data_IF_939635816669
#
_entry.id   IF_939635816669
#
_cell.length_a   1.000
_cell.length_b   1.000
_cell.length_c   1.000
_cell.angle_alpha   90.00
_cell.angle_beta   90.00
_cell.angle_gamma   90.00
#
_symmetry.space_group_name_H-M   'P 1'
#
loop_
_entity.id
_entity.type
_entity.pdbx_description
1 polymer ?
#
# COMPACT_ATOMS: atom_id res chain seq x y z
N UNK A 1 -15.97 0.69 7.10
CA UNK A 1 -14.74 0.75 7.84
C UNK A 1 -13.62 -0.17 7.11
N UNK A 2 -12.57 -0.15 6.74
CA UNK A 2 -11.22 -1.15 6.87
C UNK A 2 -10.33 -0.58 7.56
N UNK A 3 -9.82 -1.76 8.55
CA UNK A 3 -8.60 -1.57 9.03
C UNK A 3 -7.29 -2.52 8.25
N UNK A 4 -6.20 -2.08 8.90
CA UNK A 4 -4.88 -2.79 7.64
C UNK A 4 -3.83 -2.77 9.21
N UNK A 5 -3.31 -3.77 9.16
CA UNK A 5 -1.87 -4.17 9.87
C UNK A 5 -0.58 -4.51 9.04
N UNK A 6 0.30 -4.06 9.24
CA UNK A 6 1.54 -5.02 9.01
C UNK A 6 1.35 -6.55 9.63
N UNK A 7 2.55 -7.28 9.06
CA UNK A 7 2.23 -8.84 9.33
C UNK A 7 2.51 -8.55 10.70
N UNK A 8 3.40 -8.31 11.58
CA UNK A 8 3.31 -8.24 13.26
C UNK A 8 2.36 -7.43 13.98
N UNK A 9 1.90 -6.61 13.69
CA UNK A 9 0.55 -5.67 14.23
C UNK A 9 1.19 -4.47 14.54
N UNK A 10 2.52 -4.01 14.77
CA UNK A 10 2.88 -2.61 15.44
C UNK A 10 2.67 -1.72 14.84
N UNK A 11 2.23 -1.64 13.69
CA UNK A 11 1.84 -1.16 12.54
C UNK A 11 0.23 -0.78 11.93
N UNK A 12 -0.63 -0.13 12.62
CA UNK A 12 -2.10 -0.68 11.90
C UNK A 12 -2.54 0.85 11.38
N UNK A 13 -3.73 0.60 10.62
CA UNK A 13 -4.48 1.89 10.52
C UNK A 13 -5.99 1.68 9.70
N UNK A 14 -6.81 3.06 9.72
CA UNK A 14 -7.99 2.60 9.35
C UNK A 14 -8.08 3.42 8.46
N UNK A 15 -9.42 3.03 7.71
CA UNK A 15 -10.05 3.81 6.33
C UNK A 15 -11.63 4.10 6.66
N UNK A 16 -12.26 5.45 6.88
CA UNK A 16 -13.09 5.63 7.07
C UNK A 16 -14.07 5.85 6.23
N UNK A 17 -14.01 4.89 5.16
CA UNK A 17 -15.01 4.98 3.69
C UNK A 17 -14.72 4.15 3.03
N UNK A 18 -15.30 4.57 1.60
CA UNK A 18 -14.86 3.67 0.46
C UNK A 18 -12.99 3.36 -0.03
N UNK A 19 -12.79 2.47 -0.73
CA UNK A 19 -11.65 2.90 -1.33
C UNK A 19 -12.02 3.35 -3.55
N UNK A 20 -11.31 4.55 -3.44
CA UNK A 20 -11.74 5.14 -5.11
C UNK A 20 -11.23 4.01 -5.99
N UNK A 21 -10.18 3.25 -6.10
CA UNK A 21 -10.27 2.38 -7.21
C UNK A 21 -8.72 1.49 -6.42
N UNK A 22 -8.67 -0.03 -7.08
CA UNK A 22 -7.79 -0.90 -6.96
C UNK A 22 -6.94 -1.24 -8.28
N UNK A 23 -5.73 -1.20 -7.93
CA UNK A 23 -4.78 -0.68 -9.11
C UNK A 23 -3.56 -1.98 -8.71
N UNK A 24 -3.39 -2.58 -9.56
CA UNK A 24 -2.26 -3.32 -9.75
C UNK A 24 -0.76 -3.28 -9.85
N UNK A 25 0.59 -2.57 -9.80
CA UNK A 25 1.44 -2.64 -9.99
C UNK A 25 2.44 -3.50 -10.45
N UNK A 26 2.65 -3.71 -11.82
CA UNK A 26 3.90 -4.59 -12.42
C UNK A 26 5.19 -4.01 -12.85
N UNK A 27 5.26 -2.67 -12.03
CA UNK A 27 6.85 -2.32 -12.18
C UNK A 27 7.94 -3.26 -11.37
N UNK A 28 9.41 -3.63 -12.21
CA UNK A 28 10.40 -4.08 -11.15
C UNK A 28 10.02 -3.54 -9.94
N UNK A 29 9.96 -2.69 -9.31
CA UNK A 29 10.65 -1.84 -7.91
C UNK A 29 9.40 -2.63 -7.12
N UNK A 30 7.81 -2.30 -8.00
CA UNK A 30 6.64 -3.19 -6.77
C UNK A 30 6.76 -4.36 -6.77
N UNK A 31 7.32 -5.02 -7.68
CA UNK A 31 7.35 -6.77 -7.55
C UNK A 31 8.68 -7.00 -6.44
N UNK A 32 9.68 -6.28 -6.55
CA UNK A 32 11.10 -6.56 -5.70
C UNK A 32 10.36 -6.08 -3.85
N UNK A 33 9.94 -4.83 -4.17
CA UNK A 33 9.03 -4.54 -2.81
C UNK A 33 8.27 -5.45 -1.76
N UNK A 34 7.26 -5.96 -2.73
CA UNK A 34 5.81 -6.78 -2.17
C UNK A 34 6.38 -8.59 -2.17
N UNK A 35 7.32 -8.74 -2.86
CA UNK A 35 7.73 -10.38 -3.12
C UNK A 35 6.89 -10.85 -3.42
N UNK A 36 6.23 -10.14 -4.80
CA UNK A 36 5.18 -10.52 -5.47
C UNK A 36 4.88 -10.49 -6.98
N UNK A 37 3.97 -10.92 -7.82
CA UNK A 37 4.20 -10.60 -8.88
C UNK A 37 3.59 -9.54 -9.63
N UNK A 38 2.71 -8.35 -8.93
CA UNK A 38 2.59 -7.13 -9.13
C UNK A 38 2.15 -6.64 -7.11
N UNK A 39 2.11 -5.46 -6.83
CA UNK A 39 1.65 -4.83 -5.97
C UNK A 39 0.15 -4.18 -5.83
N UNK A 40 -0.44 -4.63 -4.92
CA UNK A 40 -2.28 -3.89 -4.92
C UNK A 40 -1.81 -2.71 -4.23
N UNK A 41 -2.55 -1.67 -4.86
CA UNK A 41 -2.59 -0.80 -3.76
C UNK A 41 -4.01 -0.05 -4.35
N UNK A 42 -4.74 -0.03 -3.20
CA UNK A 42 -6.28 0.62 -2.97
C UNK A 42 -5.79 2.59 -2.94
N UNK A 43 -6.56 3.10 -3.72
CA UNK A 43 -6.70 4.48 -3.32
C UNK A 43 -7.53 5.12 -2.59
N UNK A 44 -7.04 6.12 -1.54
CA UNK A 44 -7.92 6.96 -0.80
C UNK A 44 -8.04 8.03 -0.58
N UNK A 45 -8.72 8.98 -0.24
CA UNK A 45 -8.86 10.51 0.33
C UNK A 45 -8.22 10.65 1.78
N UNK A 46 -6.98 11.57 1.38
CA UNK A 46 -6.53 11.09 2.94
C UNK A 46 -6.73 11.22 3.77
N UNK A 47 -8.23 12.67 3.93
CA UNK A 47 -9.07 12.68 4.86
C UNK A 47 -9.68 11.34 5.84
N UNK A 48 -9.78 10.49 5.31
CA UNK A 48 -10.48 9.04 5.83
C UNK A 48 -9.58 7.90 6.06
N UNK A 49 -8.36 8.69 5.97
CA UNK A 49 -7.06 7.59 6.54
C UNK A 49 -6.62 8.32 7.72
N UNK A 50 -6.59 7.26 8.25
CA UNK A 50 -5.06 7.70 9.97
C UNK A 50 -4.53 6.20 10.46
N UNK A 51 -3.39 6.49 10.52
CA UNK A 51 -2.70 5.56 11.58
C UNK A 51 -3.74 5.33 12.84
N UNK A 52 -3.43 3.95 13.21
CA UNK A 52 -4.01 4.09 14.78
C UNK A 52 -3.08 3.44 15.65
N UNK A 53 -2.38 2.98 15.36
CA UNK A 53 -0.79 2.54 15.47
C UNK A 53 0.53 2.89 14.83
N UNK A 54 1.93 2.83 15.23
CA UNK A 54 3.02 2.74 15.36
C UNK A 54 3.70 3.65 14.29
N UNK A 55 3.22 4.30 13.91
CA UNK A 55 3.07 5.95 12.50
C UNK A 55 4.43 6.12 12.67
N UNK A 56 5.18 6.54 13.61
CA UNK A 56 6.05 6.93 14.15
C UNK A 56 7.40 6.11 13.76
N UNK A 57 7.05 5.03 14.32
CA UNK A 57 8.15 3.86 13.82
C UNK A 57 8.20 3.29 12.11
N UNK A 58 7.66 4.15 10.99
CA UNK A 58 7.88 3.75 10.03
C UNK A 58 8.74 4.10 9.01
N UNK A 59 9.52 3.19 8.65
CA UNK A 59 10.59 3.04 7.61
C UNK A 59 10.34 3.94 6.31
N UNK A 60 10.86 4.86 5.88
CA UNK A 60 10.63 5.58 4.52
C UNK A 60 11.92 5.39 3.65
N UNK A 61 12.15 4.98 2.68
CA UNK A 61 12.97 4.65 1.93
C UNK A 61 12.78 4.93 0.37
N UNK A 62 13.44 5.93 0.06
CA UNK A 62 13.85 6.55 -1.22
C UNK A 62 14.04 5.62 -2.14
N UNK A 63 13.28 4.89 -3.29
CA UNK A 63 13.37 3.38 -4.38
C UNK A 63 13.65 4.45 -5.22
N UNK A 64 13.48 5.44 -5.61
CA UNK A 64 13.09 6.10 -6.91
C UNK A 64 13.52 7.95 -6.52
N UNK A 65 14.11 8.62 -7.36
CA UNK A 65 13.72 10.11 -7.43
C UNK A 65 12.50 10.39 -6.53
N UNK A 66 11.71 9.98 -7.27
CA UNK A 66 9.89 10.70 -7.07
C UNK A 66 9.15 9.08 -5.91
N UNK A 67 10.03 8.24 -5.88
CA UNK A 67 9.28 7.06 -5.01
C UNK A 67 9.35 6.67 -3.64
N UNK A 68 9.09 6.42 -2.73
CA UNK A 68 9.29 6.31 -1.36
C UNK A 68 8.67 4.61 -1.55
N UNK A 69 8.65 4.22 -0.55
CA UNK A 69 8.41 2.87 0.25
C UNK A 69 8.23 2.92 1.76
N UNK A 70 7.62 2.61 2.47
CA UNK A 70 6.94 2.48 3.68
C UNK A 70 6.78 1.06 4.26
N UNK A 71 7.62 0.71 5.22
CA UNK A 71 7.20 -0.18 5.84
C UNK A 71 7.52 -0.58 7.34
N UNK A 72 7.06 -1.33 7.81
CA UNK A 72 7.13 -1.68 9.84
C UNK A 72 8.81 -2.20 9.23
N UNK A 73 9.46 -1.70 10.28
CA UNK A 73 10.94 -2.20 10.71
C UNK A 73 11.42 -3.52 11.39
N UNK A 74 10.25 -3.92 11.94
CA UNK A 74 10.44 -5.31 12.83
C UNK A 74 10.20 -6.37 11.61
N UNK A 75 8.64 -6.47 10.96
CA UNK A 75 8.64 -7.72 9.85
C UNK A 75 8.80 -6.86 8.35
N UNK A 76 9.01 -5.85 8.06
CA UNK A 76 9.57 -5.85 6.55
C UNK A 76 7.91 -5.78 5.77
N UNK A 77 6.87 -5.77 6.14
CA UNK A 77 5.47 -5.64 5.39
C UNK A 77 5.45 -3.98 4.91
N UNK A 78 5.47 -3.85 3.66
CA UNK A 78 4.77 -2.51 3.22
C UNK A 78 3.54 -2.23 3.67
N UNK A 79 3.54 -0.83 4.22
CA UNK A 79 2.23 -0.31 4.92
C UNK A 79 1.85 0.77 4.14
N UNK A 80 0.57 1.54 4.18
CA UNK A 80 0.27 2.71 3.58
C UNK A 80 1.45 3.78 3.53
N UNK A 81 1.34 4.38 2.45
CA UNK A 81 2.62 5.46 1.94
C UNK A 81 0.94 6.39 1.99
N UNK A 82 1.56 7.64 2.91
CA UNK A 82 0.75 8.71 3.02
C UNK A 82 1.98 9.79 2.65
N UNK A 83 2.30 10.46 1.37
CA UNK A 83 3.15 11.64 0.79
C UNK A 83 2.52 12.78 1.54
N UNK A 84 3.42 13.50 2.39
CA UNK A 84 2.66 14.41 3.11
C UNK A 84 2.51 15.54 2.19
N UNK A 85 1.78 16.27 2.11
CA UNK A 85 0.69 16.91 1.22
C UNK A 85 0.12 16.53 0.05
N UNK A 86 -0.08 15.21 -0.72
CA UNK A 86 -0.48 14.56 -1.29
C UNK A 86 -1.70 14.85 -1.47
N UNK A 87 -2.58 14.39 -2.42
CA UNK A 87 -3.87 14.34 -2.97
C UNK A 87 -4.60 13.03 -2.61
N UNK A 88 -3.58 11.76 -2.30
CA UNK A 88 -3.96 10.22 -2.55
C UNK A 88 -3.19 10.17 -1.77
N UNK A 89 -3.43 8.97 -0.28
CA UNK A 89 -2.96 8.13 0.42
C UNK A 89 -3.46 6.27 -0.37
N UNK A 90 -2.11 6.37 -0.30
CA UNK A 90 -2.02 4.87 -1.33
C UNK A 90 -1.88 3.38 0.22
N UNK A 91 -2.65 2.77 0.08
CA UNK A 91 -3.32 1.98 0.51
C UNK A 91 -2.51 0.44 0.41
N UNK A 92 -1.82 -0.24 1.03
CA UNK A 92 -1.24 -1.35 0.75
C UNK A 92 -2.44 -2.51 0.74
N UNK A 93 -2.95 -3.06 -0.19
CA UNK A 93 -4.20 -3.85 -0.14
C UNK A 93 -3.96 -5.20 0.70
N UNK A 94 -2.62 -5.49 0.48
CA UNK A 94 -2.05 -7.33 1.33
C UNK A 94 -2.39 -6.78 2.78
N UNK A 95 -2.29 -5.37 3.30
CA UNK A 95 -2.59 -5.38 4.56
C UNK A 95 -4.52 -5.43 5.13
N UNK A 96 -4.80 -5.14 4.18
CA UNK A 96 -6.32 -4.85 4.79
C UNK A 96 -7.12 -6.30 5.22
N UNK A 97 -7.68 -6.34 6.26
CA UNK A 97 -8.15 -7.45 6.81
C UNK A 97 -9.66 -7.56 6.30
N UNK A 98 -10.84 -6.84 5.61
CA UNK A 98 -11.95 -6.93 5.34
C UNK A 98 -11.93 -6.77 3.63
N UNK A 99 -13.14 -7.56 3.80
CA UNK A 99 -13.62 -7.10 1.98
C UNK A 99 -13.82 -5.84 1.26
N UNK A 100 -12.77 -5.10 0.44
CA UNK A 100 -12.74 -3.89 0.42
C UNK A 100 -14.48 -3.27 -0.48
N UNK A 101 -15.14 -4.47 -0.96
CA UNK A 101 -16.65 -4.25 -1.35
C UNK A 101 -16.37 -3.93 -3.37
N UNK A 102 -14.56 -3.62 -3.54
CA UNK A 102 -14.66 -3.33 -4.68
C UNK A 102 -13.46 -4.83 -4.99
N UNK A 103 -13.06 -4.52 -6.35
CA UNK A 103 -11.88 -5.48 -7.34
C UNK A 103 -10.85 -4.89 -7.83
N UNK A 104 -9.85 -5.10 -8.31
CA UNK A 104 -8.96 -4.45 -9.21
C UNK A 104 -9.52 -4.12 -10.33
N UNK A 105 -9.07 -2.85 -11.08
CA UNK A 105 -9.69 -2.81 -12.28
C UNK A 105 -8.90 -2.37 -13.09
N UNK A 106 -7.48 -1.69 -12.88
CA UNK A 106 -6.22 -1.06 -13.33
C UNK A 106 -5.20 -2.33 -13.22
N UNK A 107 -4.78 -2.38 -14.20
CA UNK A 107 -2.53 -2.62 -14.01
C UNK A 107 -1.97 -1.38 -15.44
N UNK A 108 -0.91 -1.52 -13.93
CA UNK A 108 -0.05 -0.16 -14.41
C UNK A 108 1.32 -1.09 -14.51
N UNK A 109 1.87 -0.48 -15.56
CA UNK A 109 2.89 -1.22 -15.99
C UNK A 109 2.84 -2.63 -16.72
N UNK A 110 1.87 -2.87 -17.00
CA UNK A 110 1.39 -4.49 -17.48
C UNK A 110 2.17 -4.78 -18.30
N UNK A 111 3.31 -4.13 -19.10
CA UNK A 111 4.34 -4.57 -20.12
C UNK A 111 5.12 -5.54 -19.09
N UNK A 112 5.76 -4.65 -17.86
CA UNK A 112 6.81 -5.58 -16.71
C UNK A 112 5.70 -6.78 -16.48
N UNK A 113 5.11 -7.07 -16.66
CA UNK A 113 4.53 -8.41 -15.94
C UNK A 113 5.73 -9.21 -15.40
N UNK A 114 5.46 -10.24 -14.35
CA UNK A 114 6.21 -11.45 -13.93
C UNK A 114 6.18 -12.27 -15.21
N UNK A 115 7.18 -12.97 -15.26
CA UNK A 115 6.99 -14.03 -16.47
C UNK A 115 6.71 -15.21 -16.41
N UNK A 116 6.64 -15.53 -14.97
CA UNK A 116 6.19 -16.43 -14.20
C UNK A 116 4.47 -16.38 -13.40
N UNK A 117 3.92 -15.79 -13.75
CA UNK A 117 2.59 -15.30 -12.99
C UNK A 117 1.89 -14.85 -14.33
#
# INVERSE_FOLDING_TARGET
MLTGACLCGDVTFEVDGDLIEIAHCHCSVCRKFHGSAYASFGAVDPKIFRWTLGADEIVHYQSSEHGFRHFCPRCGSGVPANPEGGSVALVTMGSVAEDPGIRPTLHIFAGSKAPWH
#
